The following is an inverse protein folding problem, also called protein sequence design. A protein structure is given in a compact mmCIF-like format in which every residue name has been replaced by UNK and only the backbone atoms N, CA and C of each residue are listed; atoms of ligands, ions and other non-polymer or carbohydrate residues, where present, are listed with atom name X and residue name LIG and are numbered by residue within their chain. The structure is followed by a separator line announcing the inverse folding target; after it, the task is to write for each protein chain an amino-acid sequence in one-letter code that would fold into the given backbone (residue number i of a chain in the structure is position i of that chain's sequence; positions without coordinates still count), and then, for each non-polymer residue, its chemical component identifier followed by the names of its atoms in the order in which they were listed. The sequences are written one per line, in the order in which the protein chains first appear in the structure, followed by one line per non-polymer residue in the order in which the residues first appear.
data_IF_231898470452
#
_entry.id   IF_231898470452
#
_cell.length_a   1.000
_cell.length_b   1.000
_cell.length_c   1.000
_cell.angle_alpha   90.00
_cell.angle_beta   90.00
_cell.angle_gamma   90.00
#
_symmetry.space_group_name_H-M   'P 1'
#
loop_
_entity.id
_entity.type
_entity.pdbx_description
1 polymer ?
#
# COMPACT_ATOMS: atom_id res chain seq x y z
N UNK A 1 -2.57 -12.48 -34.43
CA UNK A 1 -3.02 -12.37 -33.26
C UNK A 1 -1.51 -12.79 -32.59
N UNK A 2 -1.16 -12.46 -31.17
CA UNK A 2 -0.54 -11.95 -29.88
C UNK A 2 0.12 -13.17 -29.98
N UNK A 3 1.56 -13.18 -30.20
CA UNK A 3 2.05 -14.60 -29.28
C UNK A 3 2.39 -14.16 -28.23
N UNK A 4 1.18 -14.70 -27.30
CA UNK A 4 2.02 -15.02 -25.85
C UNK A 4 2.83 -15.78 -25.24
N UNK A 5 4.15 -15.72 -25.24
CA UNK A 5 4.97 -16.49 -25.13
C UNK A 5 4.99 -16.82 -23.35
N UNK A 6 4.86 -18.13 -22.99
CA UNK A 6 4.73 -18.55 -21.24
C UNK A 6 5.65 -18.07 -20.62
N UNK A 7 5.53 -16.94 -19.90
CA UNK A 7 6.67 -16.73 -18.96
C UNK A 7 7.19 -17.76 -17.97
N UNK A 8 8.46 -17.76 -17.96
CA UNK A 8 9.10 -18.40 -16.79
C UNK A 8 8.78 -18.32 -15.25
N UNK A 9 9.65 -19.48 -14.77
CA UNK A 9 9.41 -19.10 -13.27
C UNK A 9 10.09 -17.86 -12.31
N UNK A 10 11.52 -17.65 -13.12
CA UNK A 10 12.22 -16.21 -13.09
C UNK A 10 11.58 -15.22 -13.21
N UNK A 11 10.98 -15.11 -14.43
CA UNK A 11 10.11 -14.32 -14.80
C UNK A 11 8.81 -13.88 -14.04
N UNK A 12 8.41 -15.02 -13.67
CA UNK A 12 7.33 -14.51 -12.77
C UNK A 12 7.76 -13.99 -11.27
N UNK A 13 9.06 -13.99 -10.48
CA UNK A 13 9.66 -13.42 -9.49
C UNK A 13 9.92 -12.30 -9.81
N UNK A 14 10.05 -11.56 -10.89
CA UNK A 14 10.98 -10.33 -11.48
C UNK A 14 9.57 -9.47 -11.60
N UNK A 15 8.09 -10.16 -11.78
CA UNK A 15 6.85 -9.49 -11.96
C UNK A 15 6.76 -8.73 -10.76
N UNK A 16 7.30 -7.39 -10.18
CA UNK A 16 7.03 -6.74 -9.46
C UNK A 16 4.61 -6.27 -10.14
N UNK A 17 4.28 -6.79 -9.23
CA UNK A 17 2.88 -6.37 -9.46
C UNK A 17 2.97 -4.89 -8.61
N UNK A 18 3.16 -4.13 -9.86
CA UNK A 18 2.92 -2.74 -9.44
C UNK A 18 2.23 -1.92 -10.20
N UNK A 19 0.79 -1.24 -10.03
CA UNK A 19 0.41 -0.01 -11.06
C UNK A 19 0.93 1.11 -10.76
N UNK A 20 1.11 2.04 -11.89
CA UNK A 20 2.23 2.88 -11.97
C UNK A 20 1.89 3.76 -10.69
N UNK A 21 3.65 3.94 -9.62
CA UNK A 21 3.52 4.05 -8.45
C UNK A 21 3.42 3.18 -7.58
N UNK A 22 4.55 2.67 -7.00
CA UNK A 22 4.27 1.94 -5.64
C UNK A 22 3.87 2.37 -4.41
N UNK A 23 3.12 3.01 -4.31
CA UNK A 23 2.20 3.81 -3.33
C UNK A 23 1.04 3.03 -2.98
N UNK A 24 1.23 2.00 -2.64
CA UNK A 24 0.07 0.99 -2.11
C UNK A 24 0.02 1.03 -0.37
N UNK A 25 -1.11 0.91 -0.31
CA UNK A 25 -1.45 0.96 1.63
C UNK A 25 -0.51 -0.02 1.48
N UNK A 26 0.18 0.68 3.01
CA UNK A 26 1.14 -0.52 4.13
C UNK A 26 0.87 -0.33 5.56
N UNK A 27 1.37 -1.04 6.04
CA UNK A 27 1.72 -0.97 7.61
C UNK A 27 3.36 -0.38 7.42
N UNK A 28 3.57 0.08 8.97
CA UNK A 28 4.39 0.84 8.95
C UNK A 28 5.45 0.04 9.48
N UNK A 29 7.07 -0.40 9.38
CA UNK A 29 7.50 -0.93 10.32
C UNK A 29 7.52 -0.36 11.80
N UNK A 30 7.65 1.06 11.91
CA UNK A 30 7.55 1.70 13.13
C UNK A 30 6.28 2.39 13.25
N UNK A 31 5.13 1.76 13.43
CA UNK A 31 4.25 2.85 13.67
C UNK A 31 4.10 4.39 14.70
N UNK A 32 3.63 5.33 14.68
CA UNK A 32 3.44 6.38 15.35
C UNK A 32 2.94 6.08 16.97
N UNK A 33 3.17 6.67 17.64
CA UNK A 33 2.03 6.82 19.09
C UNK A 33 0.93 7.34 18.63
N UNK A 34 -0.43 6.67 19.21
CA UNK A 34 -1.47 6.86 19.06
C UNK A 34 -2.08 8.32 19.55
N UNK A 35 -2.06 8.93 18.65
CA UNK A 35 -2.39 10.38 18.64
C UNK A 35 -1.28 11.47 17.78
N UNK A 36 -0.02 10.89 17.61
CA UNK A 36 0.80 11.35 17.16
C UNK A 36 0.68 11.43 15.16
N UNK A 37 0.72 12.86 14.47
CA UNK A 37 0.77 12.76 13.49
C UNK A 37 1.60 11.81 12.45
N UNK A 38 1.47 10.87 11.46
CA UNK A 38 2.41 10.00 10.88
C UNK A 38 1.71 10.48 8.99
N UNK A 39 2.93 10.68 8.87
CA UNK A 39 3.28 10.59 7.35
C UNK A 39 3.54 9.52 6.68
N UNK A 40 2.30 9.24 5.80
CA UNK A 40 2.88 7.85 5.12
C UNK A 40 3.32 8.00 3.94
N UNK A 41 3.50 9.23 3.24
CA UNK A 41 4.32 9.25 2.01
C UNK A 41 2.89 9.10 1.11
N UNK A 42 3.38 9.80 -0.40
CA UNK A 42 2.33 9.29 -1.09
C UNK A 42 0.75 9.94 -0.88
N UNK A 43 -0.26 9.53 -1.55
CA UNK A 43 -1.42 10.04 -1.48
C UNK A 43 -2.46 9.42 -0.51
N UNK A 44 -1.72 8.83 0.28
CA UNK A 44 -2.12 7.67 1.55
C UNK A 44 -2.86 8.93 2.90
N UNK A 45 -3.66 8.03 3.59
CA UNK A 45 -3.69 8.85 5.29
C UNK A 45 -3.79 7.40 6.19
N UNK A 46 -3.30 8.26 7.48
CA UNK A 46 -2.53 7.27 8.62
C UNK A 46 -4.31 6.78 9.26
N UNK A 47 -4.09 5.53 9.43
CA UNK A 47 -5.03 5.07 10.55
C UNK A 47 -5.16 4.26 11.26
N UNK A 48 -4.95 4.96 12.56
CA UNK A 48 -4.05 5.11 13.75
C UNK A 48 -4.45 3.59 14.63
N UNK A 49 -5.89 3.50 15.08
CA UNK A 49 -6.15 1.99 15.20
C UNK A 49 -5.81 0.60 14.20
N UNK A 50 -5.59 0.73 12.90
CA UNK A 50 -5.02 -0.16 12.23
C UNK A 50 -3.80 0.07 12.43
N UNK A 51 -3.02 1.18 12.95
CA UNK A 51 -1.75 1.32 12.88
C UNK A 51 -0.96 0.95 10.97
N UNK A 52 -1.95 1.65 9.99
CA UNK A 52 -1.49 1.62 8.72
C UNK A 52 -1.66 2.55 7.97
N UNK A 53 -1.42 2.60 6.89
CA UNK A 53 -1.40 3.65 5.85
C UNK A 53 -2.29 3.29 4.72
N UNK A 54 -3.31 3.61 4.03
CA UNK A 54 -4.39 3.08 3.43
C UNK A 54 -4.34 4.70 2.22
N UNK A 55 -5.56 4.10 1.30
CA UNK A 55 -5.78 5.39 0.41
C UNK A 55 -6.96 6.09 0.88
N UNK A 56 -7.04 7.26 0.62
CA UNK A 56 -7.88 7.87 1.19
C UNK A 56 -9.75 7.35 0.87
N UNK A 57 -9.88 6.96 -0.26
CA UNK A 57 -10.89 6.43 -0.73
C UNK A 57 -11.09 4.95 0.43
N UNK A 58 -10.39 4.72 1.13
CA UNK A 58 -10.59 3.60 2.33
C UNK A 58 -10.91 4.20 3.92
N UNK A 59 -10.30 5.23 3.80
CA UNK A 59 -10.78 6.56 4.72
C UNK A 59 -11.98 5.97 5.56
N UNK A 60 -12.25 5.25 6.85
CA UNK A 60 -13.57 5.69 7.70
C UNK A 60 -13.36 6.06 8.86
N UNK A 61 -13.82 7.35 9.69
CA UNK A 61 -13.84 8.50 10.56
C UNK A 61 -13.90 6.80 11.70
N UNK A 62 -14.50 5.93 11.61
CA UNK A 62 -15.43 4.87 12.54
C UNK A 62 -14.34 3.69 12.78
N UNK A 63 -13.49 3.42 11.72
CA UNK A 63 -12.99 2.68 11.74
C UNK A 63 -11.05 2.93 11.81
N UNK A 64 -10.98 4.43 11.74
CA UNK A 64 -9.41 5.08 11.94
C UNK A 64 -9.16 5.82 13.32
N UNK A 65 -10.36 6.51 13.70
CA UNK A 65 -10.30 7.37 14.86
C UNK A 65 -10.74 6.77 15.90
#
# INVERSE_FOLDING_TARGET
MKNLKKLTRKDLKDLKGGGLNDCGAYFPTEPPLPGEPYDCGCNLMWCSKRSACIHQNMYSPQICE
#
